data_IF_096924246368
#
_entry.id   IF_096924246368
#
_cell.length_a   1.000
_cell.length_b   1.000
_cell.length_c   1.000
_cell.angle_alpha   90.00
_cell.angle_beta   90.00
_cell.angle_gamma   90.00
#
_symmetry.space_group_name_H-M   'P 1'
#
loop_
_entity.id
_entity.type
_entity.pdbx_description
1 polymer ?
#
# COMPACT_ATOMS: atom_id res chain seq x y z
N UNK A 1 10.97 -23.94 3.29
CA UNK A 1 12.30 -25.02 2.89
C UNK A 1 13.63 -23.81 3.19
N UNK A 2 14.67 -24.80 3.90
CA UNK A 2 15.72 -23.84 4.56
C UNK A 2 16.85 -23.89 3.59
N UNK A 3 17.06 -22.52 3.56
CA UNK A 3 18.80 -23.16 2.06
C UNK A 3 19.89 -23.30 2.36
N UNK A 4 21.09 -23.91 2.71
CA UNK A 4 22.53 -23.71 2.68
C UNK A 4 23.14 -24.95 2.41
N UNK A 5 24.47 -24.97 1.44
CA UNK A 5 25.14 -24.87 0.52
C UNK A 5 25.48 -26.47 -0.71
N UNK A 6 25.54 -26.22 -1.71
CA UNK A 6 26.25 -26.88 -2.74
C UNK A 6 26.82 -25.95 -4.00
N UNK A 7 28.16 -26.07 -3.69
CA UNK A 7 29.43 -24.99 -4.71
C UNK A 7 28.80 -23.74 -5.22
N UNK A 8 27.58 -23.46 -5.65
CA UNK A 8 26.94 -22.07 -5.77
C UNK A 8 26.07 -21.16 -4.94
N UNK A 9 25.49 -22.34 -4.30
CA UNK A 9 23.93 -21.80 -4.28
C UNK A 9 23.92 -23.04 -2.99
N UNK A 10 23.28 -22.31 -1.90
CA UNK A 10 22.25 -23.44 -0.94
C UNK A 10 22.00 -24.61 -1.26
N UNK A 11 22.08 -25.69 -0.14
CA UNK A 11 21.49 -27.07 -0.26
C UNK A 11 20.36 -26.72 0.01
N UNK A 12 19.20 -27.45 -0.33
CA UNK A 12 17.66 -27.37 0.06
C UNK A 12 17.35 -28.06 1.05
N UNK A 13 16.71 -27.77 2.34
CA UNK A 13 16.46 -28.71 3.27
C UNK A 13 14.68 -29.29 2.69
N UNK A 14 14.44 -30.02 3.23
CA UNK A 14 13.11 -30.74 2.88
C UNK A 14 11.88 -29.51 3.07
N UNK A 15 10.82 -29.40 2.70
CA UNK A 15 9.66 -29.14 3.01
C UNK A 15 8.88 -29.16 4.05
N UNK A 16 8.78 -27.97 5.00
CA UNK A 16 7.95 -28.16 6.33
C UNK A 16 6.71 -27.64 6.24
N UNK A 17 5.51 -27.68 6.89
CA UNK A 17 4.32 -27.37 6.87
C UNK A 17 3.70 -26.47 8.18
N UNK A 18 3.11 -25.55 8.03
CA UNK A 18 2.29 -25.38 9.40
C UNK A 18 1.32 -25.90 10.01
N UNK A 19 1.99 -26.50 11.25
CA UNK A 19 1.36 -27.10 12.22
C UNK A 19 0.39 -26.93 12.65
N UNK A 20 -0.97 -27.12 12.98
CA UNK A 20 -2.08 -26.71 13.79
C UNK A 20 -2.55 -25.97 12.85
N UNK A 21 -2.52 -25.59 11.77
CA UNK A 21 -2.97 -24.30 10.53
C UNK A 21 -4.88 -24.68 10.83
N UNK A 22 -5.16 -25.57 10.49
CA UNK A 22 -6.52 -25.85 9.91
C UNK A 22 -7.63 -26.18 11.44
N UNK A 23 -6.19 -26.28 12.46
CA UNK A 23 -7.22 -26.57 14.08
C UNK A 23 -7.48 -25.42 15.27
N UNK A 24 -6.18 -23.81 14.58
CA UNK A 24 -6.38 -23.29 15.14
C UNK A 24 -7.26 -22.10 14.55
N UNK A 25 -8.11 -22.01 15.34
CA UNK A 25 -8.78 -20.84 15.40
C UNK A 25 -8.56 -19.34 15.46
N UNK A 26 -8.52 -18.83 14.03
CA UNK A 26 -7.81 -17.60 13.60
C UNK A 26 -8.94 -16.58 14.37
N UNK A 27 -8.67 -15.79 15.26
CA UNK A 27 -9.83 -14.58 15.50
C UNK A 27 -10.36 -13.72 14.19
N UNK A 28 -11.72 -13.26 13.87
CA UNK A 28 -12.64 -13.36 12.52
C UNK A 28 -11.70 -11.63 12.71
N UNK A 29 -11.29 -11.12 13.62
CA UNK A 29 -10.45 -9.40 14.22
C UNK A 29 -9.12 -9.73 13.61
N UNK A 30 -8.60 -8.02 13.18
CA UNK A 30 -7.43 -8.16 13.05
C UNK A 30 -6.26 -8.42 14.20
N UNK A 31 -5.70 -9.14 14.04
CA UNK A 31 -4.32 -9.66 15.13
C UNK A 31 -3.39 -10.54 14.47
N UNK A 32 -2.30 -10.86 15.06
CA UNK A 32 -1.40 -11.55 14.69
C UNK A 32 -1.89 -12.97 15.46
N UNK A 33 -1.15 -14.07 14.61
CA UNK A 33 -1.19 -15.41 14.84
C UNK A 33 0.04 -16.18 15.02
N UNK A 34 0.43 -16.93 15.67
CA UNK A 34 1.94 -18.01 15.70
C UNK A 34 1.31 -19.09 15.79
N UNK A 35 2.18 -19.83 14.96
CA UNK A 35 1.91 -20.54 14.18
C UNK A 35 3.22 -21.69 14.61
N UNK A 36 3.06 -23.38 15.07
CA UNK A 36 4.65 -24.04 15.41
C UNK A 36 5.03 -24.77 13.91
N UNK A 37 6.12 -25.21 13.59
CA UNK A 37 6.82 -25.27 12.38
C UNK A 37 7.96 -26.19 12.47
N UNK A 38 8.38 -27.59 12.65
CA UNK A 38 9.33 -28.46 13.14
C UNK A 38 9.78 -28.67 11.37
N UNK A 39 11.23 -28.42 11.35
CA UNK A 39 12.17 -28.36 10.21
C UNK A 39 12.96 -29.41 10.73
N UNK A 40 13.02 -30.91 9.62
CA UNK A 40 13.63 -31.63 9.65
C UNK A 40 15.02 -31.27 9.74
N UNK A 41 16.23 -30.71 10.41
CA UNK A 41 17.72 -30.00 9.96
C UNK A 41 18.21 -30.97 9.72
N UNK A 42 19.11 -31.76 8.87
CA UNK A 42 20.51 -32.10 8.84
C UNK A 42 21.42 -31.52 8.98
N UNK A 43 22.77 -32.14 9.87
CA UNK A 43 23.86 -31.55 9.79
C UNK A 43 24.55 -31.51 8.86
N UNK A 44 24.59 -32.06 7.68
CA UNK A 44 25.24 -31.26 6.66
C UNK A 44 25.03 -30.44 5.77
N UNK A 45 23.36 -29.78 6.21
CA UNK A 45 23.23 -28.36 5.66
C UNK A 45 23.84 -27.38 6.19
N UNK A 46 24.31 -27.32 7.61
CA UNK A 46 24.67 -26.38 8.23
C UNK A 46 23.96 -25.40 8.38
N UNK A 47 24.46 -23.85 8.93
CA UNK A 47 23.27 -22.46 9.82
C UNK A 47 22.26 -22.00 8.65
N UNK A 48 21.39 -22.11 9.05
CA UNK A 48 20.15 -21.51 8.19
C UNK A 48 20.71 -20.40 7.78
N UNK A 49 20.41 -19.51 6.20
CA UNK A 49 21.05 -18.28 6.14
C UNK A 49 19.38 -17.61 5.56
N UNK A 50 19.00 -17.98 5.12
CA UNK A 50 17.30 -17.82 4.03
C UNK A 50 16.50 -19.05 4.02
N UNK A 51 15.52 -18.68 4.12
CA UNK A 51 14.07 -19.53 3.95
C UNK A 51 13.07 -19.30 2.43
N UNK A 52 12.75 -20.44 1.85
CA UNK A 52 11.99 -20.28 0.93
C UNK A 52 10.63 -20.07 1.41
N UNK A 53 9.31 -19.74 1.34
CA UNK A 53 7.98 -19.80 1.28
C UNK A 53 6.99 -19.96 0.30
N UNK A 54 6.36 -20.87 0.04
CA UNK A 54 5.22 -21.07 -0.41
C UNK A 54 3.67 -20.98 0.13
N UNK A 55 3.14 -20.05 -0.54
CA UNK A 55 1.52 -19.90 -0.19
C UNK A 55 0.55 -20.76 -0.98
N UNK A 56 0.22 -21.86 -0.73
CA UNK A 56 -0.95 -22.82 -1.39
C UNK A 56 -1.94 -22.44 -0.88
N UNK A 57 -2.35 -21.69 -0.07
CA UNK A 57 -3.95 -21.01 0.26
C UNK A 57 -4.38 -20.50 -0.76
N UNK A 58 -5.31 -19.98 -1.35
CA UNK A 58 -6.20 -18.67 -2.21
C UNK A 58 -6.16 -17.47 -1.81
N UNK A 59 -5.98 -17.56 -0.28
CA UNK A 59 -5.47 -16.26 -0.14
C UNK A 59 -4.26 -15.76 0.34
N UNK A 60 -4.16 -14.63 0.49
CA UNK A 60 -2.72 -13.78 0.86
C UNK A 60 -2.78 -13.76 2.60
N UNK A 61 -1.44 -13.59 2.93
CA UNK A 61 -1.11 -13.80 4.38
C UNK A 61 -0.04 -12.52 4.62
N UNK A 62 0.10 -11.24 5.87
CA UNK A 62 1.53 -10.85 5.89
C UNK A 62 2.41 -11.47 6.77
N UNK A 63 3.56 -11.97 6.28
CA UNK A 63 4.49 -12.76 6.94
C UNK A 63 5.23 -11.78 8.12
N UNK A 64 4.78 -11.60 9.19
CA UNK A 64 5.72 -10.91 10.36
C UNK A 64 7.54 -11.19 10.47
N UNK A 65 7.68 -12.43 10.88
CA UNK A 65 8.54 -12.51 11.59
C UNK A 65 8.29 -14.44 11.35
N UNK A 66 9.96 -14.98 11.03
CA UNK A 66 9.85 -16.11 11.64
C UNK A 66 11.22 -16.49 12.48
N UNK A 67 10.73 -17.33 13.53
CA UNK A 67 12.29 -17.77 14.65
C UNK A 67 12.00 -19.08 14.47
N UNK A 68 13.71 -19.75 14.41
CA UNK A 68 14.07 -20.65 14.57
C UNK A 68 14.79 -20.76 15.78
N UNK A 69 14.10 -21.83 17.28
CA UNK A 69 14.87 -22.20 18.46
C UNK A 69 15.64 -23.30 18.15
N UNK A 70 17.05 -23.21 19.48
CA UNK A 70 17.76 -24.07 19.81
C UNK A 70 18.52 -24.44 18.57
N UNK A 71 19.14 -23.64 17.46
CA UNK A 71 19.74 -24.06 16.12
C UNK A 71 21.09 -24.67 16.78
N UNK A 72 21.71 -25.64 16.52
CA UNK A 72 23.26 -25.82 17.20
C UNK A 72 24.40 -25.06 16.79
N UNK A 73 25.03 -24.92 17.21
CA UNK A 73 26.13 -23.67 17.34
C UNK A 73 25.63 -21.96 17.52
N UNK A 74 24.23 -22.06 16.94
CA UNK A 74 24.31 -20.57 16.86
C UNK A 74 22.61 -19.89 18.01
N UNK A 75 22.18 -20.38 18.62
CA UNK A 75 21.38 -20.91 19.40
C UNK A 75 20.13 -20.21 18.53
N UNK A 76 19.05 -19.27 18.79
CA UNK A 76 17.95 -18.88 18.29
C UNK A 76 18.64 -18.34 16.94
N UNK A 77 17.81 -18.34 15.86
CA UNK A 77 17.90 -17.19 14.50
C UNK A 77 16.62 -16.69 13.94
N UNK A 78 16.90 -15.34 13.65
CA UNK A 78 15.55 -14.61 13.83
C UNK A 78 15.30 -14.24 11.61
N UNK A 79 14.60 -14.16 11.21
CA UNK A 79 13.92 -13.79 10.11
C UNK A 79 12.75 -12.41 10.69
N UNK A 80 13.44 -11.15 9.89
CA UNK A 80 12.32 -10.24 9.87
C UNK A 80 11.69 -9.63 8.70
N UNK A 81 10.97 -10.52 8.36
CA UNK A 81 10.25 -10.57 6.87
C UNK A 81 9.25 -9.10 6.56
N UNK A 82 8.13 -9.34 7.29
CA UNK A 82 7.37 -8.01 7.37
C UNK A 82 6.77 -7.58 5.55
N UNK A 83 6.25 -8.43 5.42
CA UNK A 83 5.72 -8.91 3.66
C UNK A 83 4.45 -9.90 3.33
N UNK A 84 3.67 -9.47 2.46
CA UNK A 84 2.70 -10.22 2.07
C UNK A 84 3.00 -10.79 1.31
N UNK A 85 2.56 -11.99 1.12
CA UNK A 85 2.58 -13.49 0.76
C UNK A 85 1.41 -13.90 -0.24
N UNK A 86 1.42 -13.51 -1.21
CA UNK A 86 0.55 -13.87 -2.23
C UNK A 86 0.53 -15.34 -2.56
N UNK A 87 -0.66 -16.15 -3.08
CA UNK A 87 -0.92 -17.36 -3.58
C UNK A 87 0.26 -17.53 -4.57
N UNK A 88 0.95 -19.03 -4.61
CA UNK A 88 1.96 -19.47 -5.68
C UNK A 88 1.61 -18.77 -7.23
N UNK A 89 0.34 -18.91 -7.43
CA UNK A 89 -0.22 -18.99 -8.77
C UNK A 89 0.28 -17.62 -9.64
N UNK A 90 0.69 -16.27 -8.23
CA UNK A 90 1.00 -15.12 -8.63
C UNK A 90 2.43 -14.47 -9.03
N UNK A 91 3.69 -16.09 -8.70
CA UNK A 91 4.68 -15.74 -8.35
C UNK A 91 4.98 -16.59 -9.42
N UNK A 92 6.25 -15.98 -10.49
CA UNK A 92 7.19 -16.73 -11.55
C UNK A 92 7.92 -17.65 -10.19
N UNK A 93 8.80 -16.93 -9.13
CA UNK A 93 9.45 -17.58 -8.33
C UNK A 93 8.73 -17.73 -6.79
N UNK A 94 8.88 -18.35 -6.09
CA UNK A 94 9.19 -18.47 -5.05
C UNK A 94 9.76 -17.14 -3.98
N UNK A 95 9.00 -16.68 -3.23
CA UNK A 95 9.37 -15.88 -2.21
C UNK A 95 10.91 -16.35 -1.20
N UNK A 96 11.49 -15.71 -1.30
CA UNK A 96 13.05 -15.90 -0.58
C UNK A 96 12.92 -14.33 0.86
N UNK A 97 13.36 -15.05 2.11
CA UNK A 97 13.38 -14.30 3.51
C UNK A 97 14.99 -14.45 3.91
N UNK A 98 15.56 -13.66 4.38
CA UNK A 98 16.92 -13.78 4.49
C UNK A 98 17.17 -13.60 6.45
N UNK A 99 18.05 -14.42 7.35
CA UNK A 99 18.27 -13.62 8.90
C UNK A 99 18.51 -12.25 8.29
N UNK A 100 18.46 -11.70 9.84
CA UNK A 100 18.94 -10.60 9.94
C UNK A 100 20.10 -10.49 10.38
N UNK A 101 20.47 -11.16 9.77
CA UNK A 101 22.56 -10.92 9.68
C UNK A 101 22.68 -10.08 8.31
N UNK A 102 23.73 -9.14 9.00
CA UNK A 102 23.80 -7.89 7.46
C UNK A 102 25.29 -8.06 7.04
N UNK A 103 25.56 -8.48 5.76
CA UNK A 103 26.47 -8.29 4.96
C UNK A 103 27.11 -7.22 4.14
N UNK A 104 27.92 -6.66 3.80
CA UNK A 104 28.37 -6.23 2.51
C UNK A 104 28.23 -6.84 1.16
N UNK A 105 28.02 -6.59 0.08
CA UNK A 105 28.11 -7.51 -0.79
C UNK A 105 29.30 -8.91 -1.04
N UNK A 106 30.42 -8.27 -0.91
CA UNK A 106 31.55 -8.95 -0.83
C UNK A 106 31.80 -10.45 0.33
N UNK A 107 31.32 -9.74 1.49
CA UNK A 107 30.95 -10.70 2.81
C UNK A 107 30.21 -11.44 2.69
N UNK A 108 29.10 -11.24 1.71
CA UNK A 108 27.95 -11.72 1.70
C UNK A 108 28.35 -13.75 1.90
N UNK A 109 27.70 -14.74 2.25
CA UNK A 109 28.50 -15.77 2.41
C UNK A 109 27.94 -16.39 1.11
N UNK A 110 29.00 -16.98 0.58
CA UNK A 110 28.72 -17.58 -0.82
C UNK A 110 27.60 -18.40 -1.30
N UNK A 111 27.17 -19.59 -0.19
CA UNK A 111 25.65 -19.78 -0.36
C UNK A 111 24.74 -19.25 -0.67
N UNK A 112 24.65 -17.82 -0.14
CA UNK A 112 23.39 -17.14 -0.39
C UNK A 112 23.75 -16.07 -1.44
N UNK A 113 24.91 -15.46 -1.92
CA UNK A 113 24.70 -14.43 -3.09
C UNK A 113 23.89 -14.66 -3.91
N UNK A 114 23.50 -16.45 -4.74
CA UNK A 114 22.98 -16.37 -6.22
C UNK A 114 21.29 -16.23 -5.44
N UNK A 115 21.09 -16.43 -4.23
CA UNK A 115 19.84 -15.94 -4.16
C UNK A 115 19.67 -14.37 -3.87
N UNK A 116 20.63 -13.44 -3.00
CA UNK A 116 20.33 -12.06 -3.05
C UNK A 116 20.72 -11.52 -4.75
N UNK A 117 21.29 -11.76 -5.11
CA UNK A 117 21.17 -11.36 -7.19
C UNK A 117 19.66 -11.67 -7.55
N UNK A 118 19.43 -13.22 -7.38
CA UNK A 118 18.18 -13.26 -7.73
C UNK A 118 17.15 -12.44 -7.24
N UNK A 119 16.90 -12.12 -6.03
CA UNK A 119 15.77 -11.25 -5.65
C UNK A 119 15.96 -10.00 -6.05
N UNK A 120 17.12 -9.46 -6.03
CA UNK A 120 17.55 -7.97 -6.88
C UNK A 120 17.24 -7.76 -8.45
N UNK A 121 17.37 -9.03 -9.03
CA UNK A 121 16.64 -8.97 -9.82
C UNK A 121 15.13 -9.03 -10.40
N UNK A 122 14.82 -10.03 -9.44
CA UNK A 122 13.29 -9.93 -9.36
C UNK A 122 12.43 -8.53 -8.92
N UNK A 123 13.66 -7.92 -7.96
CA UNK A 123 12.42 -6.45 -7.36
C UNK A 123 12.77 -5.41 -8.30
N UNK A 124 13.78 -5.82 -9.43
CA UNK A 124 14.22 -5.03 -10.89
C UNK A 124 13.12 -4.77 -11.87
N UNK A 125 12.44 -6.50 -11.87
CA UNK A 125 11.35 -6.16 -12.79
C UNK A 125 11.87 -6.58 -14.29
N UNK A 126 11.59 -6.43 -15.49
CA UNK A 126 11.76 -7.09 -17.09
C UNK A 126 11.64 -5.13 -17.41
N UNK A 127 10.99 -4.15 -16.91
CA UNK A 127 10.38 -2.72 -17.37
C UNK A 127 9.15 -3.05 -18.91
N UNK A 128 8.77 -3.90 -18.61
CA UNK A 128 7.59 -4.51 -19.34
C UNK A 128 5.89 -4.81 -18.78
N UNK A 129 5.29 -4.48 -19.12
CA UNK A 129 3.73 -4.85 -19.00
C UNK A 129 3.22 -4.15 -17.71
N UNK A 130 1.81 -4.13 -17.32
CA UNK A 130 1.46 -3.34 -16.43
C UNK A 130 1.65 -4.39 -15.20
N UNK A 131 1.75 -3.59 -13.98
CA UNK A 131 2.38 -3.88 -12.56
C UNK A 131 0.87 -4.32 -12.28
N UNK A 132 0.71 -5.12 -11.71
CA UNK A 132 -0.31 -5.69 -10.50
C UNK A 132 0.14 -5.77 -9.01
N UNK A 133 -1.34 -5.86 -8.47
CA UNK A 133 -1.37 -5.46 -7.02
C UNK A 133 -0.06 -6.54 -5.91
N UNK A 134 -0.05 -7.66 -6.53
CA UNK A 134 1.01 -9.06 -5.49
C UNK A 134 2.48 -8.48 -6.06
N UNK A 135 2.95 -7.82 -7.18
CA UNK A 135 4.20 -7.83 -7.81
C UNK A 135 5.01 -6.85 -6.87
N UNK A 136 6.28 -6.58 -6.39
CA UNK A 136 7.33 -5.99 -5.82
C UNK A 136 8.09 -5.29 -6.74
N UNK A 137 7.93 -5.24 -7.80
CA UNK A 137 8.98 -4.53 -9.08
C UNK A 137 9.02 -3.19 -8.69
N UNK A 138 10.26 -2.64 -8.30
CA UNK A 138 10.76 -0.88 -8.63
C UNK A 138 11.50 -0.76 -9.62
N UNK A 139 10.70 0.03 -10.19
CA UNK A 139 10.88 0.62 -11.31
C UNK A 139 10.92 1.98 -12.01
N UNK A 140 11.85 2.88 -12.89
CA UNK A 140 11.08 4.65 -13.42
C UNK A 140 10.34 4.35 -13.89
N UNK A 141 9.82 5.35 -13.89
CA UNK A 141 8.77 6.64 -15.16
C UNK A 141 8.46 7.98 -14.93
N UNK A 142 8.55 8.25 -16.21
CA UNK A 142 8.30 9.86 -16.16
C UNK A 142 6.68 10.15 -15.78
N UNK A 143 6.36 11.45 -15.50
CA UNK A 143 5.31 12.04 -14.99
C UNK A 143 4.65 12.19 -16.00
N UNK A 144 4.45 11.31 -16.81
CA UNK A 144 3.23 11.46 -18.44
C UNK A 144 1.77 10.53 -18.09
N UNK A 145 1.22 10.53 -16.59
CA UNK A 145 0.18 9.71 -16.36
C UNK A 145 -0.62 11.18 -15.25
N UNK A 146 -0.07 12.39 -15.88
CA UNK A 146 -0.69 13.46 -14.77
C UNK A 146 -1.83 13.89 -15.50
N UNK A 147 -2.25 13.79 -17.50
CA UNK A 147 -2.84 14.26 -18.38
C UNK A 147 -4.04 13.19 -18.59
N UNK A 148 -4.64 13.51 -18.92
CA UNK A 148 -6.02 12.73 -19.73
C UNK A 148 -6.77 13.09 -21.17
N UNK A 149 -5.54 13.07 -22.13
CA UNK A 149 -5.54 13.46 -23.43
C UNK A 149 -6.84 12.98 -24.16
N UNK A 150 -7.30 11.65 -23.61
CA UNK A 150 -8.79 10.83 -24.31
C UNK A 150 -9.65 11.78 -24.17
N UNK A 151 -10.02 12.64 -23.22
CA UNK A 151 -11.42 13.56 -22.57
C UNK A 151 -10.78 15.03 -23.50
N UNK A 152 -9.88 15.20 -24.23
CA UNK A 152 -9.79 16.31 -25.12
C UNK A 152 -9.26 17.48 -24.85
N UNK A 153 -8.71 18.16 -25.75
CA UNK A 153 -7.38 19.15 -25.73
C UNK A 153 -7.35 20.08 -23.84
N UNK A 154 -7.95 19.93 -23.31
CA UNK A 154 -8.09 20.80 -22.36
C UNK A 154 -7.88 19.66 -21.30
N UNK A 155 -7.54 18.41 -20.93
CA UNK A 155 -6.75 17.59 -20.20
C UNK A 155 -5.12 17.22 -20.63
N UNK A 156 -4.65 17.81 -21.72
CA UNK A 156 -3.44 17.55 -22.05
C UNK A 156 -2.26 18.20 -21.09
N UNK A 157 -1.42 17.17 -21.32
CA UNK A 157 -0.41 18.14 -20.00
C UNK A 157 0.78 17.54 -20.60
N UNK A 158 1.64 18.30 -20.44
CA UNK A 158 3.42 17.80 -21.03
C UNK A 158 3.77 16.69 -19.93
N UNK A 159 4.45 16.11 -20.40
CA UNK A 159 5.20 15.19 -19.97
C UNK A 159 6.49 15.60 -18.99
N UNK A 160 6.73 15.12 -17.75
CA UNK A 160 7.44 16.09 -16.85
C UNK A 160 8.73 14.74 -16.67
N UNK A 161 9.94 15.30 -16.76
CA UNK A 161 10.97 14.78 -16.92
C UNK A 161 11.22 13.45 -18.30
N UNK A 162 12.98 13.75 -18.49
CA UNK A 162 13.27 12.67 -19.79
C UNK A 162 13.58 14.02 -21.02
N UNK A 163 13.28 15.62 -20.74
CA UNK A 163 13.47 16.11 -21.41
C UNK A 163 14.25 17.93 -20.94
N UNK A 164 15.05 18.26 -21.57
CA UNK A 164 15.72 19.73 -20.66
C UNK A 164 15.07 20.85 -20.58
N UNK A 165 13.40 20.73 -21.21
CA UNK A 165 12.36 21.60 -21.10
C UNK A 165 11.51 21.23 -19.69
N UNK A 166 11.35 20.28 -19.19
CA UNK A 166 10.83 19.75 -18.06
C UNK A 166 11.63 18.90 -17.50
N UNK A 167 12.78 19.29 -16.96
CA UNK A 167 13.72 18.19 -16.44
C UNK A 167 12.34 17.83 -14.64
N UNK A 168 12.49 16.93 -14.07
CA UNK A 168 11.58 16.64 -13.29
C UNK A 168 12.38 14.45 -12.55
N UNK A 169 12.59 15.01 -11.31
CA UNK A 169 12.60 13.07 -10.93
C UNK A 169 11.66 12.23 -11.44
N UNK A 170 11.95 10.59 -11.65
CA UNK A 170 11.47 9.78 -11.80
C UNK A 170 10.76 9.70 -10.68
N UNK A 171 9.80 8.92 -11.24
CA UNK A 171 8.19 8.33 -10.38
C UNK A 171 8.25 6.64 -10.28
N UNK A 172 7.87 6.16 -9.64
CA UNK A 172 7.59 4.28 -9.57
C UNK A 172 6.50 4.02 -10.94
N UNK A 173 7.55 3.06 -11.52
CA UNK A 173 6.86 2.58 -13.01
C UNK A 173 5.82 1.98 -12.09
N UNK A 174 4.19 1.90 -13.31
CA UNK A 174 2.82 0.97 -12.96
C UNK A 174 2.94 0.47 -14.39
N UNK A 175 3.19 1.16 -15.29
CA UNK A 175 3.06 0.10 -16.75
C UNK A 175 1.71 0.08 -17.50
N UNK A 176 0.83 0.87 -16.90
CA UNK A 176 -0.84 0.91 -17.32
C UNK A 176 -0.37 0.97 -18.97
N UNK A 177 -1.28 1.06 -19.61
CA UNK A 177 -1.68 0.98 -21.41
C UNK A 177 -1.72 2.48 -21.74
N UNK A 178 -0.81 3.26 -22.98
CA UNK A 178 -0.85 4.40 -23.04
C UNK A 178 -2.57 5.00 -23.51
N UNK A 179 -2.52 6.20 -23.58
CA UNK A 179 -4.26 6.93 -23.56
C UNK A 179 -4.22 6.44 -25.24
N UNK A 180 -5.21 6.54 -25.87
CA UNK A 180 -5.81 6.45 -27.21
C UNK A 180 -5.05 7.38 -28.31
N UNK A 181 -4.91 8.82 -27.74
CA UNK A 181 -4.68 10.18 -28.15
C UNK A 181 -3.38 10.46 -28.74
N UNK A 182 -2.52 9.89 -27.15
CA UNK A 182 -1.21 10.03 -26.95
C UNK A 182 -0.46 8.97 -26.76
N UNK A 183 -0.04 8.20 -27.21
CA UNK A 183 1.08 7.31 -27.32
C UNK A 183 2.29 7.30 -25.96
N UNK A 184 2.74 8.50 -25.65
CA UNK A 184 3.34 9.01 -24.79
C UNK A 184 2.87 9.53 -23.42
N UNK A 185 1.43 9.23 -23.26
CA UNK A 185 0.69 9.60 -22.32
C UNK A 185 0.04 8.23 -21.59
N UNK A 186 0.25 8.27 -20.17
CA UNK A 186 0.33 6.39 -19.44
C UNK A 186 -1.46 6.81 -19.50
N UNK A 187 -2.23 6.00 -19.30
CA UNK A 187 -3.89 5.87 -19.00
C UNK A 187 -3.81 6.20 -17.47
N UNK A 188 -5.21 7.31 -17.21
CA UNK A 188 -5.25 7.59 -15.97
C UNK A 188 -6.49 6.53 -15.29
N UNK A 189 -5.99 6.37 -13.82
CA UNK A 189 -7.77 5.17 -13.64
C UNK A 189 -8.68 6.89 -13.31
N UNK A 190 -9.68 5.92 -13.09
CA UNK A 190 -10.90 6.50 -12.53
C UNK A 190 -10.45 7.79 -11.15
N UNK A 191 -10.92 9.40 -10.88
CA UNK A 191 -10.09 9.74 -9.28
C UNK A 191 -10.40 8.66 -8.36
N UNK A 192 -11.57 7.65 -7.96
CA UNK A 192 -11.63 6.93 -6.94
C UNK A 192 -10.88 5.93 -7.02
N UNK A 193 -10.09 5.47 -8.53
CA UNK A 193 -9.57 4.38 -8.52
C UNK A 193 -8.47 4.76 -8.54
N UNK A 194 -7.66 6.03 -8.45
CA UNK A 194 -6.28 6.16 -8.14
C UNK A 194 -5.21 5.98 -6.88
N UNK A 195 -6.55 5.71 -6.11
CA UNK A 195 -6.43 4.86 -4.56
C UNK A 195 -5.50 3.79 -4.92
N UNK A 196 -5.84 2.88 -6.11
CA UNK A 196 -5.38 1.93 -6.31
C UNK A 196 -3.97 1.96 -7.55
N UNK A 197 -3.67 3.17 -7.49
CA UNK A 197 -2.71 3.71 -8.49
C UNK A 197 -1.56 2.28 -7.69
N UNK A 198 -0.56 1.30 -8.98
CA UNK A 198 0.38 0.67 -8.22
C UNK A 198 1.59 1.26 -7.59
N UNK A 199 1.59 0.39 -6.41
CA UNK A 199 3.18 0.41 -5.38
C UNK A 199 3.16 -0.79 -4.95
N UNK A 200 5.22 -1.22 -5.01
CA UNK A 200 5.34 -2.36 -5.00
C UNK A 200 4.67 -2.93 -3.43
N UNK A 201 3.70 -3.72 -3.25
CA UNK A 201 2.85 -4.89 -2.70
C UNK A 201 3.30 -3.84 -1.17
N UNK A 202 4.14 -4.36 -0.83
CA UNK A 202 4.99 -4.02 0.53
C UNK A 202 4.70 -2.47 1.58
N UNK A 203 5.00 -1.65 -0.07
CA UNK A 203 4.74 0.16 0.25
C UNK A 203 3.52 0.83 0.20
N UNK A 204 2.66 0.05 0.01
CA UNK A 204 0.99 0.05 -0.10
C UNK A 204 1.06 -0.05 1.50
N UNK A 205 -0.18 1.14 1.93
CA UNK A 205 -0.62 1.77 2.98
C UNK A 205 -1.20 0.01 3.39
N UNK A 206 -1.06 -0.19 4.75
CA UNK A 206 -2.30 -1.10 5.65
C UNK A 206 -3.88 -0.65 5.56
N UNK A 207 -4.58 -1.17 6.31
CA UNK A 207 -5.81 -0.80 5.69
C UNK A 207 -6.36 0.42 6.39
N UNK A 208 -5.59 0.43 7.67
CA UNK A 208 -5.99 1.33 8.51
C UNK A 208 -5.49 2.59 8.11
N UNK A 209 -4.13 2.73 7.58
CA UNK A 209 -3.64 3.68 7.43
C UNK A 209 -4.35 4.23 6.05
N UNK A 210 -4.73 3.62 5.20
CA UNK A 210 -4.70 3.80 3.98
C UNK A 210 -6.75 4.49 4.04
N UNK A 211 -7.50 3.82 4.85
CA UNK A 211 -8.72 4.63 5.54
C UNK A 211 -9.04 5.94 5.85
N UNK A 212 -7.40 5.94 6.72
CA UNK A 212 -7.63 7.51 7.30
C UNK A 212 -6.92 8.28 5.80
N UNK A 213 -6.04 7.99 5.07
CA UNK A 213 -6.06 8.67 3.79
C UNK A 213 -7.13 9.08 2.96
N UNK A 214 -7.47 7.87 2.82
CA UNK A 214 -8.89 7.82 2.33
C UNK A 214 -9.90 9.08 2.82
N UNK A 215 -10.56 9.04 4.09
CA UNK A 215 -11.66 9.45 4.85
C UNK A 215 -10.60 11.32 4.36
N UNK A 216 -9.21 11.43 4.79
CA UNK A 216 -9.15 13.04 4.36
C UNK A 216 -8.94 12.77 3.12
N UNK A 217 -8.12 12.09 1.82
CA UNK A 217 -8.68 12.62 0.47
C UNK A 217 -10.27 13.21 0.15
N UNK A 218 -11.47 12.43 0.89
CA UNK A 218 -12.50 12.49 0.99
C UNK A 218 -12.82 13.55 0.91
N UNK A 219 -12.60 13.95 2.16
CA UNK A 219 -13.15 15.27 3.16
C UNK A 219 -12.58 16.09 1.40
N UNK A 220 -11.12 16.06 1.57
CA UNK A 220 -10.63 17.52 0.68
C UNK A 220 -11.39 17.03 -0.75
N UNK A 221 -11.92 16.54 -1.01
CA UNK A 221 -12.77 16.21 -2.10
C UNK A 221 -14.21 16.97 -2.12
N UNK A 222 -15.03 17.14 -0.68
CA UNK A 222 -16.01 18.03 -0.28
C UNK A 222 -15.95 19.04 -0.68
N UNK A 223 -14.74 19.46 -0.57
CA UNK A 223 -14.37 21.19 -0.89
C UNK A 223 -14.39 21.14 -2.39
N UNK A 224 -14.68 20.68 -3.48
CA UNK A 224 -14.80 20.67 -4.92
C UNK A 224 -16.37 20.26 -5.11
N UNK A 225 -17.55 19.72 -4.15
CA UNK A 225 -18.64 19.28 -4.37
C UNK A 225 -19.49 20.67 -4.65
N UNK A 226 -19.63 21.26 -5.78
CA UNK A 226 -20.52 22.12 -6.02
C UNK A 226 -21.75 21.88 -5.52
N UNK A 227 -22.39 21.27 -5.85
CA UNK A 227 -24.57 21.33 -5.53
C UNK A 227 -24.68 20.98 -4.01
N UNK A 228 -23.53 20.88 -3.05
CA UNK A 228 -24.12 20.55 -1.99
C UNK A 228 -23.69 21.60 -1.01
N UNK A 229 -22.47 22.44 -1.28
CA UNK A 229 -22.45 23.73 -0.76
C UNK A 229 -23.22 24.95 -1.47
N UNK A 230 -23.68 24.50 -2.27
CA UNK A 230 -24.87 25.52 -2.64
C UNK A 230 -26.14 25.49 -1.78
N UNK A 231 -26.38 24.85 -0.93
CA UNK A 231 -27.30 24.47 0.13
C UNK A 231 -27.03 25.19 1.55
N UNK A 232 -25.08 25.46 1.70
CA UNK A 232 -24.75 25.98 2.80
C UNK A 232 -24.57 27.34 2.46
N UNK A 233 -24.78 27.72 0.72
CA UNK A 233 -24.64 29.41 0.27
C UNK A 233 -26.27 30.38 -0.48
N UNK A 234 -26.67 30.20 1.06
CA UNK A 234 -27.89 31.19 0.37
C UNK A 234 -28.36 32.41 -0.42
N UNK A 235 -26.69 33.05 -0.59
CA UNK A 235 -27.15 34.21 -1.07
C UNK A 235 -26.08 34.32 -2.24
N UNK A 236 -24.83 34.21 -1.91
CA UNK A 236 -24.07 34.08 -2.99
C UNK A 236 -23.28 32.11 -3.49
N UNK A 237 -24.28 32.06 -4.84
CA UNK A 237 -23.99 30.52 -5.10
C UNK A 237 -22.58 30.10 -5.43
N UNK A 238 -22.38 29.12 -4.93
CA UNK A 238 -20.16 28.77 -4.94
C UNK A 238 -19.72 29.54 -3.97
N UNK A 239 -20.11 31.02 -3.25
CA UNK A 239 -19.42 31.71 -2.25
C UNK A 239 -19.77 31.50 -0.90
N UNK A 240 -18.73 31.58 0.05
CA UNK A 240 -18.98 31.99 1.53
C UNK A 240 -19.12 33.24 1.80
N UNK A 241 -20.72 33.14 2.06
CA UNK A 241 -21.54 34.10 2.44
C UNK A 241 -20.62 35.23 3.49
N UNK A 242 -19.96 34.80 4.49
CA UNK A 242 -19.50 34.88 5.89
C UNK A 242 -18.19 34.09 6.07
N UNK A 243 -17.31 35.00 7.34
CA UNK A 243 -16.39 33.97 7.66
C UNK A 243 -16.91 32.77 8.78
N UNK A 244 -18.28 33.20 9.38
CA UNK A 244 -18.84 32.01 10.18
C UNK A 244 -19.33 30.27 9.23
N UNK A 245 -19.81 31.05 7.92
CA UNK A 245 -19.71 29.84 6.95
C UNK A 245 -18.53 29.33 6.88
N UNK A 246 -17.27 29.57 6.79
CA UNK A 246 -15.98 29.11 7.02
C UNK A 246 -15.55 28.04 8.08
N UNK A 247 -16.38 28.58 9.62
CA UNK A 247 -16.10 27.84 10.67
C UNK A 247 -17.19 26.80 10.75
N UNK A 248 -18.52 26.88 10.09
CA UNK A 248 -19.26 25.57 9.95
C UNK A 248 -18.51 24.39 9.47
N UNK A 249 -17.64 24.65 8.23
CA UNK A 249 -16.69 23.57 8.05
C UNK A 249 -16.05 22.42 8.83
N UNK A 250 -15.98 23.15 10.18
CA UNK A 250 -15.42 22.65 11.89
C UNK A 250 -16.09 22.19 12.54
N UNK A 251 -17.02 22.99 12.53
CA UNK A 251 -17.82 22.78 13.86
C UNK A 251 -19.22 21.74 13.55
N UNK A 252 -19.87 22.04 12.57
CA UNK A 252 -21.01 21.48 12.26
C UNK A 252 -20.89 20.39 11.16
N UNK A 253 -19.99 20.15 10.28
CA UNK A 253 -19.94 19.44 9.16
C UNK A 253 -20.89 19.84 7.82
N UNK A 254 -20.37 19.21 7.32
CA UNK A 254 -21.12 18.74 5.57
C UNK A 254 -21.66 17.83 5.43
N UNK A 255 -23.38 17.91 5.00
CA UNK A 255 -23.80 16.68 4.48
C UNK A 255 -23.08 16.11 3.41
N UNK A 256 -23.11 14.61 2.82
CA UNK A 256 -22.22 14.09 1.70
C UNK A 256 -23.47 13.67 0.25
N UNK A 257 -23.49 14.00 -0.80
CA UNK A 257 -24.53 14.07 -1.49
C UNK A 257 -24.32 12.70 -1.63
N UNK A 258 -25.90 11.92 -1.68
CA UNK A 258 -26.29 10.60 -2.15
C UNK A 258 -25.10 9.89 -3.63
N UNK A 259 -25.29 10.88 -4.41
CA UNK A 259 -24.38 10.10 -5.54
C UNK A 259 -23.17 9.88 -5.04
N UNK A 260 -22.33 10.77 -4.31
CA UNK A 260 -20.93 10.04 -3.65
C UNK A 260 -20.97 9.63 -3.53
N UNK A 261 -21.75 9.00 -1.90
CA UNK A 261 -21.58 8.00 -1.01
C UNK A 261 -22.20 6.97 -1.92
N UNK A 262 -22.77 7.01 -2.97
CA UNK A 262 -23.13 5.68 -3.64
C UNK A 262 -21.77 5.14 -4.44
N UNK A 263 -21.34 6.37 -4.73
CA UNK A 263 -19.78 6.08 -5.71
C UNK A 263 -19.07 5.43 -4.67
N UNK A 264 -19.26 5.85 -3.51
CA UNK A 264 -17.84 5.66 -2.73
C UNK A 264 -18.03 3.75 -2.46
N UNK A 265 -19.15 3.50 -1.83
CA UNK A 265 -19.62 2.18 -1.84
C UNK A 265 -19.44 1.59 -2.70
N UNK A 266 -19.57 1.54 -4.18
CA UNK A 266 -19.59 0.68 -5.28
C UNK A 266 -17.51 0.41 -5.34
N UNK A 267 -16.74 1.54 -5.09
CA UNK A 267 -15.60 1.60 -5.45
C UNK A 267 -14.37 1.32 -4.66
N UNK A 268 -14.94 1.79 -3.44
CA UNK A 268 -14.21 1.38 -1.96
C UNK A 268 -14.39 -0.15 -1.41
N UNK A 269 -13.33 -1.24 -1.05
CA UNK A 269 -13.53 -2.24 -0.29
C UNK A 269 -14.01 -1.84 0.90
N UNK A 270 -15.11 -2.89 1.39
CA UNK A 270 -16.41 -3.12 2.86
C UNK A 270 -14.83 -3.02 3.80
N UNK A 271 -13.88 -3.88 3.99
CA UNK A 271 -13.02 -3.47 5.16
C UNK A 271 -12.96 -1.93 5.51
N UNK A 272 -12.32 -1.05 4.56
CA UNK A 272 -11.95 0.17 4.84
C UNK A 272 -13.24 0.97 4.74
N UNK A 273 -14.37 0.84 4.27
CA UNK A 273 -15.80 1.60 4.67
C UNK A 273 -16.62 1.31 5.75
N UNK A 274 -16.19 0.49 6.36
CA UNK A 274 -16.49 0.86 8.02
C UNK A 274 -14.98 1.67 8.96
N UNK A 275 -14.31 1.42 8.38
CA UNK A 275 -13.29 2.72 9.18
C UNK A 275 -13.33 4.09 8.57
N UNK A 276 -14.06 3.73 7.53
CA UNK A 276 -13.89 5.47 6.59
C UNK A 276 -15.48 6.23 7.38
N UNK A 277 -16.55 4.99 7.77
CA UNK A 277 -18.04 5.69 8.34
C UNK A 277 -18.20 5.05 9.80
N UNK A 278 -16.65 5.32 10.70
CA UNK A 278 -16.60 4.91 11.86
C UNK A 278 -18.53 5.30 12.66
N UNK A 279 -18.90 4.70 13.34
CA UNK A 279 -20.00 4.58 13.61
C UNK A 279 -20.44 5.59 15.34
N UNK A 280 -19.42 6.41 15.32
CA UNK A 280 -18.75 7.58 16.33
C UNK A 280 -19.84 9.14 15.93
N UNK A 281 -20.62 8.78 15.02
CA UNK A 281 -21.42 9.63 14.87
C UNK A 281 -21.01 11.16 14.10
N UNK A 282 -19.63 10.90 13.96
CA UNK A 282 -19.20 12.24 13.17
C UNK A 282 -19.59 12.13 11.42
N UNK A 283 -20.17 13.30 11.68
CA UNK A 283 -20.36 13.83 10.29
C UNK A 283 -18.85 13.46 9.35
N UNK A 284 -18.98 12.45 8.02
CA UNK A 284 -17.76 12.35 7.42
C UNK A 284 -16.83 13.60 6.44
N UNK A 285 -17.62 15.36 6.65
CA UNK A 285 -17.28 16.18 6.26
C UNK A 285 -16.84 17.17 7.74
N UNK A 286 -16.90 16.38 8.59
CA UNK A 286 -16.31 17.39 9.78
C UNK A 286 -14.59 17.37 9.58
N UNK A 287 -14.21 18.73 9.07
CA UNK A 287 -12.88 18.54 9.51
C UNK A 287 -12.59 19.17 10.88
N UNK A 288 -11.34 18.45 10.90
CA UNK A 288 -10.56 18.91 12.16
C UNK A 288 -10.21 20.40 12.34
N UNK A 289 -10.47 21.32 13.77
CA UNK A 289 -10.37 22.79 13.54
C UNK A 289 -8.38 23.12 13.39
N UNK A 290 -8.17 23.72 12.69
CA UNK A 290 -7.31 24.16 12.50
C UNK A 290 -6.49 24.89 13.69
N UNK A 291 -5.29 24.43 14.28
CA UNK A 291 -4.56 25.36 15.17
C UNK A 291 -4.69 26.46 15.19
N UNK A 292 -4.51 27.58 13.78
CA UNK A 292 -4.24 28.56 13.99
C UNK A 292 -5.76 29.57 14.45
N UNK A 293 -6.55 28.51 14.59
CA UNK A 293 -7.98 29.24 14.97
C UNK A 293 -8.37 28.57 16.25
N UNK A 294 -8.22 27.53 16.63
CA UNK A 294 -7.87 26.92 17.98
C UNK A 294 -8.55 26.92 19.43
N UNK A 295 -7.83 28.64 19.51
CA UNK A 295 -7.30 29.15 20.60
C UNK A 295 -8.07 30.48 20.27
N UNK A 296 -8.61 31.39 19.40
CA UNK A 296 -9.19 32.49 19.23
C UNK A 296 -10.52 32.77 19.39
N UNK A 297 -11.64 31.72 19.36
CA UNK A 297 -12.75 31.76 19.53
C UNK A 297 -13.08 31.92 20.74
N UNK A 298 -13.01 33.42 21.35
CA UNK A 298 -13.75 34.12 22.41
C UNK A 298 -15.29 34.04 22.43
N UNK A 299 -15.71 32.69 23.10
CA UNK A 299 -17.26 33.11 23.26
C UNK A 299 -17.34 34.12 24.42
N UNK A 300 -18.28 34.97 23.68
CA UNK A 300 -18.65 36.37 24.43
C UNK A 300 -20.48 35.37 24.87
N UNK A 301 -20.75 35.52 25.44
CA UNK A 301 -21.82 35.17 26.29
C UNK A 301 -22.53 36.71 26.50
N UNK A 302 -23.52 37.51 25.93
CA UNK A 302 -24.07 38.43 26.42
C UNK A 302 -25.43 37.95 26.73
N UNK A 303 -25.23 37.29 28.24
CA UNK A 303 -26.88 37.21 29.24
C UNK A 303 -27.85 38.92 29.61
N UNK A 304 -28.84 38.66 28.64
CA UNK A 304 -29.76 39.26 29.32
C UNK A 304 -30.57 38.75 30.04
#
# INVERSE_FOLDING_TARGET
>A
CVIVANRLQGKLGKPAYLEDWITTITPLTAGESAFNITFDWDKNIGVPGAFIIRNDHHSEFYLKTVTLEDVPGEGRIHFVCNSWVYPVDKYKKDRVFFTNKTYLPSETPASLRKHREEELIHLRGDGKGELQEWDRVYDYAYYNDLGNPDKGPKYVRPVLGGSKEYPYPRRGRTGRAPTKTDPNAEKRLKLLLSLNIYVPRDERFGHLKMSDFLAYALKSFGQFLKPELESLFDKTPNEFDSFEDVFKLYEGGVGLPDSLLENIRQNIPAEMLKEIFRTDGEQLLKFPMPQVIKGTVYKAAIYY
#
